data_IF_047292698336
#
_entry.id   IF_047292698336
#
_cell.length_a   1.000
_cell.length_b   1.000
_cell.length_c   1.000
_cell.angle_alpha   90.00
_cell.angle_beta   90.00
_cell.angle_gamma   90.00
#
_symmetry.space_group_name_H-M   'P 1'
#
loop_
_entity.id
_entity.type
_entity.pdbx_description
1 polymer ?
#
# COMPACT_ATOMS: atom_id res chain seq x y z
N UNK A 1 27.20 12.81 -10.98
CA UNK A 1 27.02 12.68 -9.41
C UNK A 1 25.75 12.18 -8.93
N UNK A 2 24.60 12.18 -9.67
CA UNK A 2 23.26 11.88 -8.61
C UNK A 2 23.44 10.52 -9.21
N UNK A 3 23.76 9.97 -10.68
CA UNK A 3 23.53 8.64 -10.86
C UNK A 3 24.40 7.33 -10.66
N UNK A 4 25.73 7.83 -10.51
CA UNK A 4 27.09 7.15 -9.47
C UNK A 4 26.36 6.69 -8.33
N UNK A 5 25.80 7.48 -7.23
CA UNK A 5 25.18 7.87 -6.17
C UNK A 5 24.43 6.94 -6.11
N UNK A 6 23.10 6.77 -6.77
CA UNK A 6 22.56 6.28 -7.28
C UNK A 6 22.50 4.51 -7.71
N UNK A 7 23.28 4.48 -8.58
CA UNK A 7 23.83 3.03 -9.47
C UNK A 7 24.80 2.67 -7.21
N UNK A 8 25.29 2.86 -6.66
CA UNK A 8 25.84 2.81 -5.68
C UNK A 8 25.06 2.15 -4.55
N UNK A 9 23.68 3.34 -4.14
CA UNK A 9 23.08 2.73 -3.46
C UNK A 9 22.05 1.51 -4.03
N UNK A 10 21.61 1.74 -5.53
CA UNK A 10 21.43 0.23 -5.69
C UNK A 10 21.90 -0.89 -5.63
N UNK A 11 23.52 -1.16 -5.95
CA UNK A 11 24.34 -2.36 -5.83
C UNK A 11 24.47 -2.24 -3.89
N UNK A 12 24.65 -1.33 -3.52
CA UNK A 12 24.39 -1.72 -2.01
C UNK A 12 23.18 -2.66 -1.67
N UNK A 13 21.86 -2.17 -2.33
CA UNK A 13 21.07 -2.76 -1.72
C UNK A 13 20.92 -4.26 -2.40
N UNK A 14 21.51 -4.59 -3.82
CA UNK A 14 21.65 -5.67 -4.55
C UNK A 14 22.25 -6.47 -3.54
N UNK A 15 23.74 -6.46 -2.84
CA UNK A 15 24.03 -7.13 -2.01
C UNK A 15 23.46 -7.27 -0.75
N UNK A 16 22.59 -6.09 -0.03
CA UNK A 16 22.08 -6.91 1.28
C UNK A 16 20.70 -7.24 1.12
N UNK A 17 20.33 -7.79 -0.75
CA UNK A 17 19.03 -7.75 -0.88
C UNK A 17 18.05 -8.63 -0.13
N UNK A 18 18.67 -9.87 0.63
CA UNK A 18 17.86 -11.18 1.61
C UNK A 18 17.78 -9.97 2.92
N UNK A 19 17.82 -8.86 3.51
CA UNK A 19 17.78 -7.86 4.39
C UNK A 19 16.77 -7.04 4.06
N UNK A 20 16.58 -6.50 2.15
CA UNK A 20 15.87 -5.43 2.09
C UNK A 20 14.42 -6.06 1.90
N UNK A 21 14.43 -7.81 0.94
CA UNK A 21 13.43 -7.97 0.76
C UNK A 21 12.65 -8.47 2.42
N UNK A 22 13.15 -8.79 3.47
CA UNK A 22 12.57 -9.53 4.77
C UNK A 22 11.91 -7.40 5.21
N UNK A 23 12.48 -6.42 5.17
CA UNK A 23 11.88 -5.45 5.79
C UNK A 23 10.43 -4.89 4.86
N UNK A 24 11.14 -4.75 3.79
CA UNK A 24 10.24 -4.97 2.37
C UNK A 24 8.79 -6.34 2.71
N UNK A 25 8.65 -7.42 2.71
CA UNK A 25 7.92 -8.64 3.43
C UNK A 25 7.27 -8.02 4.80
N UNK A 26 7.87 -7.55 5.40
CA UNK A 26 7.35 -7.27 7.04
C UNK A 26 6.32 -5.57 7.01
N UNK A 27 6.61 -4.99 6.20
CA UNK A 27 5.92 -3.84 5.92
C UNK A 27 4.83 -4.21 4.70
N UNK A 28 4.63 -5.19 4.00
CA UNK A 28 3.56 -5.48 3.46
C UNK A 28 2.78 -5.87 4.43
N UNK A 29 3.49 -7.22 5.85
CA UNK A 29 2.17 -7.86 6.68
C UNK A 29 1.89 -7.08 7.35
N UNK A 30 2.26 -6.31 7.43
CA UNK A 30 1.45 -4.87 8.70
C UNK A 30 0.63 -4.13 8.38
N UNK A 31 0.43 -4.22 6.53
CA UNK A 31 -0.19 -3.47 5.85
C UNK A 31 -1.27 -4.41 5.47
N UNK A 32 -1.22 -5.64 5.49
CA UNK A 32 -2.35 -6.99 5.24
C UNK A 32 -3.02 -7.52 6.48
N UNK A 33 -2.18 -7.45 7.51
CA UNK A 33 -2.63 -7.98 9.01
C UNK A 33 -3.71 -7.70 9.50
N UNK A 34 -3.67 -6.00 9.24
CA UNK A 34 -4.97 -4.84 9.36
C UNK A 34 -5.97 -4.96 8.24
N UNK A 35 -6.21 -5.93 7.34
CA UNK A 35 -6.89 -5.80 6.20
C UNK A 35 -7.62 -7.10 6.58
N UNK A 36 -7.32 -8.18 7.11
CA UNK A 36 -8.05 -9.58 7.42
C UNK A 36 -9.22 -9.42 8.47
N UNK A 37 -9.63 -8.26 8.71
CA UNK A 37 -10.81 -7.74 9.32
C UNK A 37 -11.75 -8.18 8.21
N UNK A 38 -12.92 -8.84 8.31
CA UNK A 38 -13.83 -9.32 7.39
C UNK A 38 -15.01 -8.06 7.81
N UNK A 39 -14.47 -6.42 7.78
CA UNK A 39 -14.98 -5.19 7.91
C UNK A 39 -16.29 -5.31 6.92
N UNK A 40 -15.65 -5.64 5.41
CA UNK A 40 -16.36 -5.15 4.37
C UNK A 40 -17.85 -5.95 4.49
N UNK A 41 -17.95 -7.24 4.81
CA UNK A 41 -18.68 -8.46 4.82
C UNK A 41 -19.86 -8.42 5.76
N UNK A 42 -19.00 -7.25 7.07
CA UNK A 42 -20.08 -7.34 8.09
C UNK A 42 -20.65 -5.74 8.00
N UNK A 43 -19.77 -5.28 7.27
CA UNK A 43 -21.02 -3.73 6.82
C UNK A 43 -21.58 -4.00 5.79
N UNK A 44 -21.36 -4.96 5.13
CA UNK A 44 -22.63 -5.95 3.71
C UNK A 44 -23.62 -6.14 4.62
N UNK A 45 -23.67 -7.13 6.11
CA UNK A 45 -24.64 -7.89 6.36
C UNK A 45 -25.51 -6.42 7.05
N UNK A 46 -24.63 -5.85 7.92
CA UNK A 46 -25.25 -4.20 8.99
C UNK A 46 -26.11 -3.48 7.94
N UNK A 47 -25.59 -3.38 6.90
CA UNK A 47 -26.33 -2.79 5.14
C UNK A 47 -27.85 -3.63 5.12
N UNK A 48 -27.98 -5.01 5.09
CA UNK A 48 -28.51 -5.93 4.60
C UNK A 48 -30.02 -5.57 5.76
N UNK A 49 -29.52 -5.88 7.19
CA UNK A 49 -30.47 -5.53 8.49
C UNK A 49 -31.22 -4.05 8.26
N UNK A 50 -30.30 -3.11 7.97
CA UNK A 50 -30.99 -1.64 8.08
C UNK A 50 -32.01 -1.70 6.72
N UNK A 51 -31.72 -2.06 5.67
CA UNK A 51 -32.77 -1.75 4.82
C UNK A 51 -33.89 -2.60 4.69
N UNK A 52 -33.64 -3.95 5.05
CA UNK A 52 -35.06 -4.40 5.85
C UNK A 52 -35.95 -3.92 6.63
N UNK A 53 -35.04 -3.65 7.91
CA UNK A 53 -36.12 -2.85 9.12
C UNK A 53 -36.65 -1.47 8.27
N UNK A 54 -35.64 -0.68 7.30
CA UNK A 54 -36.64 0.67 6.32
C UNK A 54 -37.55 0.22 5.46
N UNK A 55 -38.06 -1.04 4.77
CA UNK A 55 -38.57 -1.14 4.43
C UNK A 55 -40.15 -1.56 5.00
N UNK A 56 -40.14 -1.93 6.73
CA UNK A 56 -40.79 -2.56 7.01
C UNK A 56 -41.54 -1.33 8.27
N UNK A 57 -40.47 -0.73 8.80
CA UNK A 57 -40.69 0.97 8.44
C UNK A 57 -41.88 1.90 7.68
N UNK A 58 -41.19 2.13 6.58
CA UNK A 58 -41.93 2.42 5.51
C UNK A 58 -43.15 1.86 5.11
N UNK A 59 -43.72 0.27 5.36
CA UNK A 59 -44.79 0.02 4.96
C UNK A 59 -45.65 0.29 6.34
N UNK A 60 -45.11 0.31 7.64
CA UNK A 60 -46.44 1.12 8.80
C UNK A 60 -46.18 2.49 8.78
N UNK A 61 -45.18 3.21 7.64
CA UNK A 61 -45.89 4.67 7.99
C UNK A 61 -45.48 5.48 8.78
N UNK A 62 -44.40 4.77 9.74
CA UNK A 62 -43.46 5.26 11.14
C UNK A 62 -42.47 5.99 10.09
N UNK A 63 -41.81 7.33 10.90
CA UNK A 63 -40.63 7.69 10.52
C UNK A 63 -39.39 7.03 10.45
N UNK A 64 -38.49 7.12 9.32
CA UNK A 64 -37.48 6.60 8.97
C UNK A 64 -36.35 7.22 9.05
N UNK A 65 -36.03 7.93 9.13
CA UNK A 65 -35.03 9.27 8.75
C UNK A 65 -33.97 9.09 9.66
N UNK A 66 -34.14 8.18 10.99
CA UNK A 66 -32.44 7.70 11.44
C UNK A 66 -31.95 6.81 11.23
N UNK A 67 -33.02 5.79 10.01
CA UNK A 67 -32.38 4.24 9.49
C UNK A 67 -31.74 4.57 8.43
N UNK A 68 -32.66 5.81 7.46
CA UNK A 68 -31.59 6.75 6.05
C UNK A 68 -30.88 7.17 6.13
N UNK A 69 -30.42 8.03 7.28
CA UNK A 69 -29.17 8.32 7.89
C UNK A 69 -28.11 7.42 8.50
N UNK A 70 -28.25 6.49 8.75
CA UNK A 70 -27.39 5.47 9.33
C UNK A 70 -27.00 4.63 8.11
N UNK A 71 -27.73 4.43 6.87
CA UNK A 71 -27.66 3.79 5.98
C UNK A 71 -26.80 4.56 5.09
N UNK A 72 -26.47 6.06 5.18
CA UNK A 72 -26.08 6.97 4.99
C UNK A 72 -24.19 6.85 5.07
N UNK A 73 -24.35 7.17 6.02
CA UNK A 73 -23.33 6.70 7.40
C UNK A 73 -22.42 5.76 6.52
N UNK A 74 -23.02 4.46 6.93
CA UNK A 74 -22.74 3.11 6.78
C UNK A 74 -21.71 3.00 5.29
N UNK A 75 -22.72 3.44 4.07
CA UNK A 75 -22.35 2.93 3.10
C UNK A 75 -21.44 4.06 2.85
N UNK A 76 -20.94 5.00 3.05
CA UNK A 76 -19.52 5.54 3.07
C UNK A 76 -18.33 5.05 3.86
N UNK A 77 -18.46 4.66 4.94
CA UNK A 77 -18.35 3.95 5.62
C UNK A 77 -17.38 2.55 4.71
N UNK A 78 -18.40 1.95 4.22
CA UNK A 78 -18.28 0.79 3.24
C UNK A 78 -17.38 1.37 1.96
N UNK A 79 -17.20 2.44 1.52
CA UNK A 79 -16.78 3.41 0.02
C UNK A 79 -15.24 3.26 0.88
N UNK A 80 -14.95 3.86 2.23
CA UNK A 80 -13.55 3.81 2.59
C UNK A 80 -13.11 2.89 3.16
N UNK A 81 -13.63 2.01 3.61
CA UNK A 81 -12.77 0.41 3.50
C UNK A 81 -12.73 -0.47 2.00
N UNK A 82 -13.14 -0.49 1.16
CA UNK A 82 -13.39 -0.93 -0.09
C UNK A 82 -12.25 0.11 -0.34
N UNK A 83 -11.93 1.58 -0.64
CA UNK A 83 -10.52 1.87 -0.96
C UNK A 83 -9.43 1.95 -0.41
N UNK A 84 -9.64 1.77 0.86
CA UNK A 84 -8.31 1.20 1.20
C UNK A 84 -7.92 0.22 0.94
N UNK A 85 -8.63 -0.94 0.85
CA UNK A 85 -8.44 -2.33 0.12
C UNK A 85 -8.02 -2.61 -1.23
N UNK A 86 -8.36 -1.50 -2.00
CA UNK A 86 -7.75 -1.68 -3.62
C UNK A 86 -6.34 -0.89 -2.97
N UNK A 87 -5.72 -0.03 -2.68
CA UNK A 87 -5.18 1.15 -1.79
C UNK A 87 -3.83 -0.31 -2.12
N UNK A 88 -4.47 -1.13 -1.05
CA UNK A 88 -3.50 -2.61 -0.39
C UNK A 88 -3.46 -3.30 -0.92
N UNK A 89 -3.90 -3.58 -2.01
CA UNK A 89 -3.86 -4.93 -3.11
C UNK A 89 -2.87 -4.06 -4.39
N UNK A 90 -3.01 -2.80 -4.56
CA UNK A 90 -2.30 -2.32 -5.33
C UNK A 90 -0.42 -1.96 -5.02
N UNK A 91 -0.63 -2.09 -3.23
CA UNK A 91 0.93 -1.71 -2.81
C UNK A 91 1.50 -3.12 -2.77
N UNK A 92 0.37 -4.20 -2.53
CA UNK A 92 0.93 -5.59 -2.49
C UNK A 92 1.43 -6.12 -3.72
N UNK A 93 0.85 -5.78 -5.10
CA UNK A 93 0.77 -6.13 -6.05
C UNK A 93 2.31 -5.42 -6.76
N UNK A 94 2.60 -4.03 -6.19
CA UNK A 94 4.31 -3.67 -6.66
C UNK A 94 5.27 -4.22 -6.28
N UNK A 95 5.18 -4.52 -5.09
CA UNK A 95 5.75 -5.32 -4.13
C UNK A 95 6.35 -6.85 -4.57
N UNK A 96 5.14 -7.55 -4.96
CA UNK A 96 5.60 -8.58 -5.58
C UNK A 96 6.37 -8.57 -7.03
N UNK A 97 6.05 -7.23 -7.15
CA UNK A 97 7.07 -6.99 -8.93
C UNK A 97 8.16 -6.62 -8.66
N UNK A 98 8.31 -6.00 -7.43
CA UNK A 98 10.11 -5.15 -6.73
C UNK A 98 10.65 -6.45 -6.24
N UNK A 99 10.08 -7.72 -5.40
CA UNK A 99 10.54 -8.59 -5.37
C UNK A 99 10.88 -9.74 -6.91
N UNK A 100 10.24 -9.98 -7.22
CA UNK A 100 10.67 -10.56 -8.81
C UNK A 100 11.74 -9.97 -9.34
N UNK A 101 11.77 -8.53 -9.51
CA UNK A 101 12.45 -7.72 -10.29
C UNK A 101 13.94 -8.26 -9.55
N UNK A 102 14.09 -7.68 -8.32
CA UNK A 102 15.42 -7.95 -7.27
C UNK A 102 15.74 -9.13 -7.43
N UNK A 103 14.88 -10.43 -7.58
CA UNK A 103 15.27 -11.96 -7.96
C UNK A 103 16.12 -12.29 -9.22
N UNK A 104 15.56 -11.40 -10.20
CA UNK A 104 16.04 -11.31 -11.74
C UNK A 104 17.74 -10.77 -11.74
N UNK A 105 17.62 -10.12 -11.15
CA UNK A 105 18.82 -9.08 -10.77
C UNK A 105 20.18 -10.09 -10.21
N UNK A 106 20.65 -10.58 -11.44
CA UNK A 106 22.06 -11.49 -10.84
C UNK A 106 23.40 -10.48 -10.66
N UNK A 107 23.54 -9.27 -11.02
CA UNK A 107 24.58 -8.37 -11.35
C UNK A 107 24.12 -7.18 -10.61
N UNK A 108 25.87 -6.81 -10.52
CA UNK A 108 25.36 -5.37 -9.84
C UNK A 108 25.42 -4.20 -11.32
N UNK A 109 24.44 -3.31 -11.02
CA UNK A 109 24.43 -2.67 -12.49
C UNK A 109 26.20 -1.87 -12.43
N UNK A 110 25.93 -1.85 -13.69
CA UNK A 110 27.78 -1.07 -14.28
C UNK A 110 26.89 0.16 -14.67
N UNK A 111 25.83 0.95 -14.95
CA UNK A 111 24.81 1.73 -15.51
C UNK A 111 24.02 2.56 -14.61
N UNK A 112 23.62 3.51 -15.44
CA UNK A 112 22.28 4.15 -14.46
C UNK A 112 20.96 3.78 -15.83
N UNK A 113 20.28 3.13 -15.05
CA UNK A 113 19.39 2.54 -15.61
C UNK A 113 18.10 3.49 -14.98
N UNK A 114 17.35 4.61 -15.88
CA UNK A 114 16.27 4.84 -15.24
C UNK A 114 14.78 4.20 -15.23
N UNK A 115 14.18 3.11 -15.49
CA UNK A 115 13.70 2.58 -15.23
C UNK A 115 13.61 1.76 -13.97
N UNK A 116 14.69 1.38 -13.82
CA UNK A 116 14.64 0.72 -12.50
C UNK A 116 14.74 1.80 -11.58
N UNK A 117 15.35 2.63 -11.08
CA UNK A 117 15.30 3.87 -10.39
C UNK A 117 13.95 4.32 -10.34
N UNK A 118 13.31 4.68 -11.12
CA UNK A 118 11.97 5.30 -11.19
C UNK A 118 10.55 3.96 -10.48
N UNK A 119 11.07 3.06 -10.68
CA UNK A 119 10.62 1.87 -10.34
C UNK A 119 11.30 1.64 -8.48
N UNK A 120 12.47 1.28 -8.20
CA UNK A 120 12.82 0.98 -6.45
C UNK A 120 13.27 2.80 -5.77
N UNK A 121 13.18 3.85 -6.46
CA UNK A 121 13.13 5.23 -5.63
C UNK A 121 11.95 5.90 -5.58
N UNK A 122 11.89 5.91 -4.26
CA UNK A 122 10.56 7.19 -3.68
C UNK A 122 11.20 8.54 -3.78
N UNK A 123 12.59 9.17 -2.94
CA UNK A 123 13.09 10.23 -3.24
C UNK A 123 14.20 10.07 -3.54
N UNK A 124 15.61 11.25 -3.50
CA UNK A 124 16.41 11.17 -2.97
C UNK A 124 17.14 12.91 -2.49
N UNK A 125 17.28 12.92 -1.32
CA UNK A 125 17.66 13.89 -0.23
C UNK A 125 19.00 14.48 -0.83
N UNK A 126 19.62 15.57 -1.19
CA UNK A 126 21.18 16.26 -1.23
C UNK A 126 20.73 16.80 -0.07
N UNK A 127 22.26 16.67 0.85
CA UNK A 127 23.12 17.32 1.59
C UNK A 127 24.09 17.84 1.23
N UNK A 128 24.78 18.85 1.89
CA UNK A 128 26.05 19.21 1.73
C UNK A 128 27.37 18.23 1.52
N UNK A 129 27.32 17.34 2.26
CA UNK A 129 28.36 16.32 2.37
C UNK A 129 27.36 15.01 1.93
N UNK A 130 26.50 14.63 2.29
CA UNK A 130 26.18 13.14 1.80
C UNK A 130 24.91 13.47 0.51
N UNK A 131 24.55 12.36 0.28
CA UNK A 131 23.30 11.77 -0.22
C UNK A 131 21.94 10.96 0.44
N UNK A 132 21.26 11.02 0.26
CA UNK A 132 20.11 10.19 1.51
C UNK A 132 18.95 9.60 0.55
N UNK A 133 19.08 7.87 -0.24
CA UNK A 133 18.21 7.66 -1.10
C UNK A 133 17.15 6.87 -0.35
N UNK A 134 16.06 7.43 -0.36
CA UNK A 134 15.06 7.04 0.15
C UNK A 134 14.53 5.49 -0.87
N UNK A 135 14.55 4.20 -0.75
CA UNK A 135 13.21 3.22 -1.67
C UNK A 135 12.08 3.39 -1.20
N UNK A 136 10.96 3.38 -2.24
CA UNK A 136 9.29 2.67 -2.63
C UNK A 136 9.14 1.68 -1.05
N UNK A 137 10.57 1.15 -0.74
CA UNK A 137 10.16 0.34 0.09
C UNK A 137 10.04 0.62 1.59
N UNK A 138 10.69 1.80 1.77
CA UNK A 138 10.62 2.54 3.08
C UNK A 138 12.24 2.64 3.81
N UNK A 139 13.54 1.76 2.97
CA UNK A 139 14.50 1.77 3.62
C UNK A 139 15.30 2.99 2.66
N UNK A 140 16.23 3.46 3.62
CA UNK A 140 17.19 4.38 3.59
C UNK A 140 18.49 4.21 3.21
N UNK A 141 19.58 4.68 2.41
CA UNK A 141 20.91 4.50 1.82
C UNK A 141 21.27 6.07 2.05
N UNK A 142 22.21 5.99 2.68
CA UNK A 142 23.18 7.42 2.65
C UNK A 142 24.69 6.83 1.97
N UNK A 143 25.14 7.62 1.08
CA UNK A 143 26.19 7.67 -0.07
C UNK A 143 26.82 9.06 -0.40
#
# INVERSE_FOLDING_TARGET
>A
MIGLATVEAINKLIGQKDGFLTILKENIETVISETDNNIVSEIDKKLEELQKDLLRLANSKEDYNDIADEIYRIRKERHKALAEEAGKKGSKQRLEEMEKFLNEQSTLLEEYDEQLVRRLIEKITVYDDKLTIEFKSGVEVDV
#
